data_IF_584810948836
#
_entry.id   IF_584810948836
#
_cell.length_a   1.000
_cell.length_b   1.000
_cell.length_c   1.000
_cell.angle_alpha   90.00
_cell.angle_beta   90.00
_cell.angle_gamma   90.00
#
_symmetry.space_group_name_H-M   'P 1'
#
loop_
_entity.id
_entity.type
_entity.pdbx_description
1 polymer ?
#
# COMPACT_ATOMS: atom_id res chain seq x y z
N UNK A 1 8.36 -7.62 -19.52
CA UNK A 1 9.89 -7.42 -19.06
C UNK A 1 9.51 -7.08 -17.64
N UNK A 2 10.77 -7.80 -16.90
CA UNK A 2 10.87 -7.70 -15.65
C UNK A 2 10.58 -6.87 -14.77
N UNK A 3 11.75 -5.39 -15.12
CA UNK A 3 12.05 -4.48 -15.00
C UNK A 3 10.87 -3.38 -15.36
N UNK A 4 9.78 -3.51 -16.41
CA UNK A 4 8.82 -2.60 -16.38
C UNK A 4 7.43 -3.06 -15.48
N UNK A 5 7.81 -4.27 -15.43
CA UNK A 5 6.25 -4.73 -14.50
C UNK A 5 6.50 -4.46 -13.00
N UNK A 6 7.80 -4.32 -12.92
CA UNK A 6 8.20 -3.86 -11.16
C UNK A 6 7.84 -2.49 -10.92
N UNK A 7 7.98 -1.50 -12.04
CA UNK A 7 8.01 -0.29 -12.17
C UNK A 7 6.54 0.48 -12.28
N UNK A 8 5.65 -1.09 -12.84
CA UNK A 8 4.69 -0.90 -12.78
C UNK A 8 3.84 -0.76 -11.28
N UNK A 9 4.22 -1.71 -10.72
CA UNK A 9 3.59 -2.53 -9.45
C UNK A 9 4.27 -1.29 -8.22
N UNK A 10 5.50 -0.69 -8.53
CA UNK A 10 5.51 0.67 -7.66
C UNK A 10 4.91 1.65 -7.97
N UNK A 11 4.10 1.93 -8.93
CA UNK A 11 3.28 3.03 -9.50
C UNK A 11 1.93 2.49 -8.92
N UNK A 12 1.59 1.51 -8.72
CA UNK A 12 0.84 1.59 -8.42
C UNK A 12 -0.07 1.30 -6.92
N UNK A 13 1.63 0.32 -6.25
CA UNK A 13 1.98 0.75 -4.53
C UNK A 13 1.63 2.40 -4.33
N UNK A 14 2.34 3.27 -5.03
CA UNK A 14 2.49 4.46 -4.54
C UNK A 14 0.79 5.10 -4.33
N UNK A 15 -0.15 4.48 -5.53
CA UNK A 15 -1.41 5.50 -5.59
C UNK A 15 -2.39 4.71 -4.57
N UNK A 16 -2.13 3.20 -4.04
CA UNK A 16 -3.11 2.68 -3.10
C UNK A 16 -2.77 3.09 -1.83
N UNK A 17 -1.20 4.13 -1.37
CA UNK A 17 -1.40 4.41 -0.01
C UNK A 17 -1.80 5.53 -0.29
N UNK A 18 -2.40 6.43 -1.42
CA UNK A 18 -2.54 7.82 -0.85
C UNK A 18 -3.58 7.97 0.02
N UNK A 19 -3.19 8.71 1.03
CA UNK A 19 -4.35 9.47 1.98
C UNK A 19 -4.86 10.36 1.82
N UNK A 20 -4.44 11.26 1.00
CA UNK A 20 -4.57 13.15 0.93
C UNK A 20 -6.01 13.02 0.06
N UNK A 21 -6.04 12.34 -1.42
CA UNK A 21 -7.28 11.99 -1.90
C UNK A 21 -7.69 10.70 -2.64
N UNK A 22 -7.51 9.91 -1.85
CA UNK A 22 -7.85 8.58 -2.17
C UNK A 22 -9.52 8.65 -1.73
N UNK A 23 -10.58 7.98 -1.92
CA UNK A 23 -12.00 7.71 -1.35
C UNK A 23 -12.00 6.07 -1.40
N UNK A 24 -12.72 5.93 -0.14
CA UNK A 24 -13.43 4.31 0.03
C UNK A 24 -14.77 4.59 -0.55
N UNK A 25 -14.69 3.70 -1.32
CA UNK A 25 -16.25 3.23 -2.63
C UNK A 25 -17.18 2.39 -1.84
N UNK A 26 -18.01 2.95 -1.46
CA UNK A 26 -18.72 1.76 -0.32
C UNK A 26 -19.96 1.09 -1.32
N UNK A 27 -20.63 0.27 -1.19
CA UNK A 27 -21.50 -0.82 -1.80
C UNK A 27 -22.33 0.58 -1.72
N UNK A 28 -23.03 1.12 -0.90
CA UNK A 28 -24.23 1.91 -1.65
C UNK A 28 -24.21 2.94 -2.32
N UNK A 29 -22.37 3.29 -3.35
CA UNK A 29 -22.38 4.54 -3.99
C UNK A 29 -21.65 5.63 -3.20
N UNK A 30 -21.45 5.51 -1.55
CA UNK A 30 -20.88 6.55 -1.32
C UNK A 30 -19.45 7.08 -1.60
N UNK A 31 -19.10 7.85 -1.82
CA UNK A 31 -17.47 7.92 -1.82
C UNK A 31 -16.91 8.64 -0.01
N UNK A 32 -16.21 7.87 0.49
CA UNK A 32 -15.49 8.45 1.90
C UNK A 32 -14.23 8.35 1.58
N UNK A 33 -13.79 9.96 1.81
CA UNK A 33 -11.94 10.63 1.75
C UNK A 33 -11.59 9.84 3.29
N UNK A 34 -10.82 9.01 2.52
CA UNK A 34 -9.07 8.57 3.49
C UNK A 34 -8.93 9.19 4.68
N UNK A 35 -8.37 10.45 4.52
CA UNK A 35 -8.02 11.51 5.22
C UNK A 35 -8.56 11.13 6.36
N UNK A 36 -9.88 11.26 6.72
CA UNK A 36 -10.88 11.55 7.60
C UNK A 36 -10.68 10.25 8.43
N UNK A 37 -9.85 9.07 8.27
CA UNK A 37 -9.71 7.85 9.26
C UNK A 37 -8.70 7.95 9.79
N UNK A 38 -7.73 8.96 9.49
CA UNK A 38 -6.25 9.13 9.77
C UNK A 38 -6.56 9.69 11.64
N UNK A 39 -4.98 8.82 12.24
CA UNK A 39 -5.55 8.77 13.43
C UNK A 39 -4.65 9.89 13.80
N UNK A 40 -5.27 10.88 14.77
CA UNK A 40 -4.85 12.44 15.20
C UNK A 40 -2.72 12.49 15.26
N UNK A 41 -2.32 13.45 14.41
CA UNK A 41 -1.33 13.86 14.21
C UNK A 41 -0.84 12.66 13.20
N UNK A 42 -1.12 11.83 12.52
CA UNK A 42 -0.91 11.31 11.11
C UNK A 42 -0.42 12.34 9.89
N UNK A 43 0.34 12.51 9.30
CA UNK A 43 0.61 13.39 8.10
C UNK A 43 -0.24 12.71 6.78
N UNK A 44 -0.95 13.23 5.91
CA UNK A 44 -1.97 12.58 4.84
C UNK A 44 -0.64 12.60 3.70
N UNK A 45 -0.80 11.47 3.03
CA UNK A 45 0.01 10.96 2.17
C UNK A 45 -0.09 11.45 0.67
N UNK A 46 0.25 12.00 0.03
CA UNK A 46 0.10 12.50 -1.41
C UNK A 46 0.45 11.75 -2.72
N UNK A 47 0.15 11.07 -3.48
CA UNK A 47 0.99 9.96 -4.22
C UNK A 47 1.72 11.20 -5.43
N UNK A 48 0.74 12.02 -6.18
CA UNK A 48 0.71 12.49 -7.17
C UNK A 48 1.89 13.91 -6.39
N UNK A 49 1.88 14.64 -6.03
CA UNK A 49 2.75 15.14 -4.76
C UNK A 49 4.08 14.65 -4.85
N UNK A 50 4.06 13.21 -4.22
CA UNK A 50 5.26 12.27 -4.34
C UNK A 50 5.99 12.03 -5.57
N UNK A 51 5.50 11.79 -6.88
CA UNK A 51 5.70 11.69 -8.01
C UNK A 51 6.79 12.59 -8.28
N UNK A 52 5.55 13.87 -8.38
CA UNK A 52 6.17 15.33 -8.70
C UNK A 52 7.49 15.61 -8.04
N UNK A 53 7.83 15.39 -6.59
CA UNK A 53 8.70 16.35 -5.99
C UNK A 53 9.53 15.28 -5.06
N UNK A 54 8.91 14.26 -4.75
CA UNK A 54 8.62 13.40 -3.41
C UNK A 54 9.86 12.12 -4.22
N UNK A 55 9.89 11.91 -5.42
CA UNK A 55 10.35 10.57 -6.07
C UNK A 55 12.20 10.90 -6.11
N UNK A 56 12.79 12.46 -6.25
CA UNK A 56 13.58 12.80 -6.77
C UNK A 56 14.66 13.70 -5.52
N UNK A 57 13.71 13.45 -4.12
CA UNK A 57 14.18 13.96 -3.12
C UNK A 57 14.55 12.87 -1.91
N UNK A 58 15.70 13.26 -1.46
CA UNK A 58 16.13 12.32 -0.62
C UNK A 58 14.90 11.45 0.39
N UNK A 59 13.69 11.69 0.70
CA UNK A 59 12.85 11.73 1.77
C UNK A 59 12.35 10.12 0.85
N UNK A 60 12.59 8.87 1.89
CA UNK A 60 11.67 7.99 1.21
C UNK A 60 10.32 8.15 1.49
N UNK A 61 9.96 7.03 1.07
CA UNK A 61 8.25 6.73 1.29
C UNK A 61 7.97 6.70 2.09
N UNK A 62 6.37 6.55 3.10
CA UNK A 62 6.32 6.30 4.22
C UNK A 62 5.72 4.74 4.35
N UNK A 63 5.56 4.27 3.36
CA UNK A 63 5.49 2.74 3.16
C UNK A 63 6.40 1.85 1.94
N UNK A 64 6.80 0.83 2.23
CA UNK A 64 7.44 0.00 1.20
C UNK A 64 7.23 -0.23 -0.19
N UNK A 65 8.33 0.19 -0.36
CA UNK A 65 8.10 0.45 -2.77
C UNK A 65 8.24 -1.30 -2.78
N UNK A 66 8.45 -1.69 -2.64
CA UNK A 66 8.74 -3.41 -2.92
C UNK A 66 7.97 -4.47 -2.13
N UNK A 67 6.57 -4.58 -1.66
CA UNK A 67 5.95 -5.00 -1.45
C UNK A 67 5.28 -5.80 -2.76
N UNK A 68 5.56 -7.19 -3.20
CA UNK A 68 5.34 -7.80 -3.95
C UNK A 68 3.55 -8.09 -4.12
N UNK A 69 2.95 -7.71 -4.90
CA UNK A 69 1.41 -8.53 -4.93
C UNK A 69 2.06 -9.94 -4.10
N UNK A 70 1.45 -10.20 -3.24
CA UNK A 70 1.12 -11.51 -2.42
C UNK A 70 0.60 -12.63 -3.56
N UNK A 71 1.55 -13.40 -4.30
CA UNK A 71 1.13 -14.11 -5.04
C UNK A 71 0.51 -15.77 -4.00
N UNK A 72 -0.89 -15.96 -4.56
CA UNK A 72 -1.69 -16.49 -3.43
C UNK A 72 -1.07 -17.73 -3.07
N UNK A 73 -0.38 -17.95 -3.57
CA UNK A 73 0.12 -19.32 -3.33
C UNK A 73 1.49 -19.19 -1.96
N UNK A 74 1.61 -18.14 -1.25
CA UNK A 74 2.17 -17.78 -0.25
C UNK A 74 1.32 -18.20 1.73
N UNK A 75 -0.18 -17.82 1.59
CA UNK A 75 -0.79 -18.58 2.54
C UNK A 75 -0.97 -19.80 3.02
N UNK A 76 -0.85 -20.53 2.32
CA UNK A 76 -1.00 -22.15 2.71
C UNK A 76 -0.13 -22.65 3.64
N UNK A 77 1.52 -22.06 3.69
CA UNK A 77 2.53 -22.19 4.45
C UNK A 77 2.81 -22.02 5.85
N UNK A 78 2.05 -21.20 6.10
CA UNK A 78 2.33 -21.01 7.44
C UNK A 78 1.23 -20.74 8.49
N UNK A 79 0.17 -21.47 8.18
CA UNK A 79 -0.90 -21.72 9.09
C UNK A 79 -0.76 -23.40 9.75
N UNK A 80 0.26 -24.12 8.93
CA UNK A 80 0.38 -25.58 9.24
C UNK A 80 1.50 -26.06 10.16
N UNK A 81 2.23 -25.10 11.44
CA UNK A 81 3.71 -25.41 11.86
C UNK A 81 3.25 -25.14 12.86
N UNK A 82 1.74 -24.37 13.39
CA UNK A 82 1.70 -23.99 15.05
C UNK A 82 1.21 -25.21 15.92
N UNK A 83 0.48 -26.29 15.31
CA UNK A 83 -0.16 -27.51 15.84
C UNK A 83 0.53 -28.43 16.30
N UNK A 84 1.75 -28.49 15.66
CA UNK A 84 2.90 -29.88 16.15
C UNK A 84 3.85 -30.04 17.17
N UNK A 85 3.85 -28.86 18.19
CA UNK A 85 4.90 -28.41 19.38
C UNK A 85 3.94 -28.12 20.58
N UNK A 86 2.77 -29.18 21.05
CA UNK A 86 2.93 -29.39 22.55
C UNK A 86 2.62 -30.80 22.53
N UNK A 87 3.43 -31.33 23.63
CA UNK A 87 3.25 -32.49 23.84
C UNK A 87 3.59 -33.02 25.01
#
# INVERSE_FOLDING_TARGET
DETERQQIITILTVYLHDTAKAHDLHSDGRYEPVVNTLEEGEEPFNSQFWFLNGRHSDKKAPFDLHVLPCTAETEEKEQGKEKAASK
#
